data_IF_257737469437
#
_entry.id   IF_257737469437
#
_cell.length_a   1.000
_cell.length_b   1.000
_cell.length_c   1.000
_cell.angle_alpha   90.00
_cell.angle_beta   90.00
_cell.angle_gamma   90.00
#
_symmetry.space_group_name_H-M   'P 1'
#
loop_
_entity.id
_entity.type
_entity.pdbx_description
1 polymer ?
#
# COMPACT_ATOMS: atom_id res chain seq x y z
N UNK A 1 -16.67 -23.15 25.85
CA UNK A 1 -15.39 -22.39 26.16
C UNK A 1 -14.21 -23.19 26.33
N UNK A 2 -14.32 -24.87 25.79
CA UNK A 2 -13.03 -25.72 26.52
C UNK A 2 -12.18 -26.23 25.22
N UNK A 3 -12.68 -25.82 23.71
CA UNK A 3 -11.48 -26.01 22.84
C UNK A 3 -10.55 -24.86 21.80
N UNK A 4 -10.48 -23.91 22.57
CA UNK A 4 -9.49 -23.04 22.17
C UNK A 4 -8.12 -22.69 23.10
N UNK A 5 -8.04 -23.46 23.66
CA UNK A 5 -6.55 -23.17 24.94
C UNK A 5 -5.75 -23.88 24.11
N UNK A 6 -5.84 -25.18 23.31
CA UNK A 6 -4.79 -26.13 22.69
C UNK A 6 -3.82 -25.13 21.80
N UNK A 7 -4.79 -24.04 21.22
CA UNK A 7 -4.02 -23.65 19.43
C UNK A 7 -2.77 -22.49 20.24
N UNK A 8 -3.26 -21.87 21.47
CA UNK A 8 -2.29 -20.97 21.48
C UNK A 8 -1.24 -21.56 22.37
N UNK A 9 -1.03 -22.89 22.40
CA UNK A 9 -0.06 -23.86 23.15
C UNK A 9 0.97 -24.23 22.62
N UNK A 10 0.29 -24.84 20.87
CA UNK A 10 1.04 -25.19 19.91
C UNK A 10 1.84 -23.85 19.39
N UNK A 11 1.62 -22.64 19.17
CA UNK A 11 2.35 -21.49 19.00
C UNK A 11 3.67 -21.26 19.63
N UNK A 12 3.20 -21.28 20.95
CA UNK A 12 4.52 -20.90 22.03
C UNK A 12 5.64 -22.00 21.77
N UNK A 13 5.23 -23.11 21.99
CA UNK A 13 6.14 -24.07 21.58
C UNK A 13 7.09 -24.39 20.42
N UNK A 14 6.46 -23.67 19.33
CA UNK A 14 7.85 -23.64 17.84
C UNK A 14 8.28 -22.83 18.40
N UNK A 15 8.40 -21.39 18.78
CA UNK A 15 9.06 -20.76 19.27
C UNK A 15 10.59 -20.48 19.69
N UNK A 16 10.47 -21.58 20.71
CA UNK A 16 11.65 -22.04 21.55
C UNK A 16 13.29 -22.52 20.82
N UNK A 17 12.47 -22.91 19.08
CA UNK A 17 13.56 -23.77 18.80
C UNK A 17 14.41 -22.75 17.55
N UNK A 18 14.73 -21.52 17.49
CA UNK A 18 15.47 -20.91 16.66
C UNK A 18 16.46 -19.61 17.46
N UNK A 19 16.91 -20.40 18.69
CA UNK A 19 18.68 -19.42 18.58
C UNK A 19 19.45 -20.32 19.01
N UNK A 20 20.61 -20.51 18.50
CA UNK A 20 21.69 -20.54 17.91
C UNK A 20 22.17 -21.50 17.03
N UNK A 21 23.34 -20.60 15.80
CA UNK A 21 24.75 -21.12 15.82
C UNK A 21 24.64 -20.45 14.16
N UNK A 22 26.04 -20.11 14.89
CA UNK A 22 26.66 -19.08 13.53
C UNK A 22 27.92 -20.06 12.96
N UNK A 23 27.35 -20.36 11.57
CA UNK A 23 27.70 -20.80 10.49
C UNK A 23 26.46 -21.08 9.48
N UNK A 24 26.37 -19.58 8.87
CA UNK A 24 24.80 -19.90 8.08
C UNK A 24 24.81 -20.38 6.93
N UNK A 25 25.11 -21.17 6.41
CA UNK A 25 24.38 -21.52 5.40
C UNK A 25 23.30 -21.37 4.85
N UNK A 26 22.26 -20.53 4.12
CA UNK A 26 21.77 -19.73 3.29
C UNK A 26 20.47 -20.75 3.63
N UNK A 27 19.91 -21.30 4.54
CA UNK A 27 18.42 -21.77 4.85
C UNK A 27 17.55 -21.95 3.68
N UNK A 28 17.37 -22.66 3.31
CA UNK A 28 16.76 -23.19 2.03
C UNK A 28 15.12 -22.79 2.05
N UNK A 29 14.53 -22.79 3.15
CA UNK A 29 13.34 -22.49 4.13
C UNK A 29 13.21 -21.30 4.83
N UNK A 30 12.43 -20.19 4.58
CA UNK A 30 12.29 -19.22 5.97
C UNK A 30 10.79 -19.00 5.93
N UNK A 31 10.98 -18.68 7.17
CA UNK A 31 9.76 -18.32 8.39
C UNK A 31 9.48 -17.02 8.57
N UNK A 32 9.07 -16.11 8.28
CA UNK A 32 8.58 -15.18 8.58
C UNK A 32 7.63 -14.55 8.88
N UNK A 33 7.17 -13.54 9.62
CA UNK A 33 5.87 -12.75 9.67
C UNK A 33 6.00 -11.54 11.08
N UNK A 34 4.71 -11.45 10.94
CA UNK A 34 4.09 -10.26 12.20
C UNK A 34 2.66 -10.54 12.76
N UNK A 35 2.38 -10.36 14.05
CA UNK A 35 1.30 -10.32 14.60
C UNK A 35 1.49 -8.61 15.11
N UNK A 36 0.23 -8.10 15.11
CA UNK A 36 -0.23 -6.94 15.34
C UNK A 36 -1.66 -6.77 15.89
N UNK A 37 -1.93 -6.12 16.63
CA UNK A 37 -3.12 -5.80 17.77
C UNK A 37 -3.14 -4.43 17.24
N UNK A 38 -4.18 -3.49 16.45
CA UNK A 38 -4.55 -1.88 15.81
C UNK A 38 -5.99 -1.79 16.33
N UNK A 39 -6.14 -1.27 17.49
CA UNK A 39 -7.40 -0.21 17.96
C UNK A 39 -7.69 1.13 17.10
N UNK A 40 -8.92 0.95 16.79
CA UNK A 40 -9.14 2.75 16.28
C UNK A 40 -10.17 2.97 16.89
N UNK A 41 -9.97 4.29 17.33
CA UNK A 41 -11.10 5.06 17.44
C UNK A 41 -11.95 5.95 16.40
N UNK A 42 -13.14 6.12 15.99
CA UNK A 42 -13.16 7.12 14.83
C UNK A 42 -14.34 7.48 15.87
N UNK A 43 -14.08 9.24 15.52
CA UNK A 43 -15.04 10.16 15.74
C UNK A 43 -15.68 11.68 15.24
N UNK A 44 -16.54 11.86 15.00
CA UNK A 44 -17.45 13.31 14.72
C UNK A 44 -16.45 14.53 15.24
N UNK A 45 -16.96 15.82 14.86
CA UNK A 45 -16.13 16.74 14.95
C UNK A 45 -16.64 17.26 16.57
N UNK A 46 -17.58 16.89 17.44
CA UNK A 46 -18.05 16.81 18.43
C UNK A 46 -18.18 16.06 19.86
N UNK A 47 -17.73 15.04 19.26
CA UNK A 47 -16.94 13.42 19.74
C UNK A 47 -18.09 13.10 20.60
N UNK A 48 -19.46 13.30 19.72
CA UNK A 48 -20.63 12.41 20.35
C UNK A 48 -21.07 11.27 19.76
N UNK A 49 -20.49 11.12 18.84
CA UNK A 49 -20.45 9.65 17.84
C UNK A 49 -19.32 8.99 17.80
N UNK A 50 -18.60 8.43 18.94
CA UNK A 50 -17.75 7.63 18.81
C UNK A 50 -17.82 5.97 18.47
N UNK A 51 -17.24 5.26 17.17
CA UNK A 51 -17.24 4.03 16.51
C UNK A 51 -15.40 3.31 16.77
N UNK A 52 -16.08 2.29 17.61
CA UNK A 52 -14.47 1.48 18.24
C UNK A 52 -14.48 0.61 17.17
N UNK A 53 -13.03 0.49 16.63
CA UNK A 53 -12.67 -1.01 15.85
C UNK A 53 -11.58 -1.67 16.07
N UNK A 54 -11.56 -2.80 16.23
CA UNK A 54 -10.83 -3.96 16.90
C UNK A 54 -9.78 -4.65 15.86
N UNK A 55 -9.01 -4.52 15.36
CA UNK A 55 -8.35 -5.67 14.28
C UNK A 55 -6.86 -6.30 15.06
N UNK A 56 -7.36 -7.95 14.98
CA UNK A 56 -5.64 -8.75 15.13
C UNK A 56 -5.03 -9.24 13.66
N UNK A 57 -4.09 -8.38 13.02
CA UNK A 57 -3.90 -8.65 11.49
C UNK A 57 -2.51 -9.52 11.91
N UNK A 58 -2.38 -10.64 11.17
CA UNK A 58 -1.33 -11.96 11.34
C UNK A 58 -1.09 -12.06 9.77
N UNK A 59 0.58 -12.04 9.92
CA UNK A 59 0.94 -12.46 8.75
C UNK A 59 2.54 -13.43 8.62
N UNK A 60 1.77 -14.12 7.99
CA UNK A 60 3.13 -15.39 7.80
C UNK A 60 4.00 -15.56 6.26
N UNK A 61 5.11 -15.17 6.03
CA UNK A 61 5.52 -15.34 4.90
C UNK A 61 6.60 -16.40 4.96
N UNK A 62 5.93 -17.62 3.69
CA UNK A 62 7.08 -18.65 3.57
C UNK A 62 8.04 -18.63 2.25
N UNK A 63 9.21 -18.47 2.35
CA UNK A 63 10.21 -18.09 1.05
C UNK A 63 11.02 -19.85 1.13
N UNK A 64 10.59 -20.59 -0.01
CA UNK A 64 11.48 -21.68 -0.39
C UNK A 64 12.43 -21.30 -1.51
N UNK A 65 14.26 -21.31 -1.27
CA UNK A 65 15.11 -21.47 -2.00
C UNK A 65 15.69 -22.58 -2.29
N UNK A 66 15.39 -23.67 -3.22
CA UNK A 66 16.07 -24.68 -3.44
C UNK A 66 17.21 -24.45 -4.07
N UNK A 67 17.50 -23.07 -4.87
CA UNK A 67 18.60 -23.18 -5.49
C UNK A 67 18.74 -21.77 -5.69
N UNK A 68 19.86 -20.81 -6.05
CA UNK A 68 20.31 -19.46 -6.49
C UNK A 68 19.36 -19.10 -7.58
N UNK A 69 19.24 -20.42 -8.29
CA UNK A 69 18.23 -19.74 -9.15
C UNK A 69 16.69 -19.55 -9.26
N UNK A 70 16.20 -20.48 -8.12
CA UNK A 70 14.83 -20.87 -8.12
C UNK A 70 14.50 -20.10 -6.47
N UNK A 71 13.16 -19.93 -6.35
CA UNK A 71 12.52 -19.28 -5.48
C UNK A 71 10.90 -19.33 -5.26
N UNK A 72 10.41 -19.93 -4.76
CA UNK A 72 9.04 -19.60 -4.09
C UNK A 72 8.56 -19.33 -2.97
N UNK A 73 7.35 -18.69 -3.14
CA UNK A 73 6.89 -18.30 -2.07
C UNK A 73 5.61 -17.75 -1.47
N UNK A 74 4.81 -18.07 -0.74
CA UNK A 74 3.41 -18.17 -0.20
C UNK A 74 3.50 -17.18 0.83
N UNK A 75 2.46 -16.00 1.13
CA UNK A 75 2.38 -15.23 1.78
C UNK A 75 0.87 -15.26 2.02
N UNK A 76 0.51 -15.35 3.50
CA UNK A 76 -1.04 -15.27 4.37
C UNK A 76 -0.78 -14.18 5.12
N UNK A 77 -2.12 -13.47 5.07
CA UNK A 77 -2.78 -12.64 5.90
C UNK A 77 -4.09 -12.92 6.83
N UNK A 78 -4.25 -13.06 7.75
CA UNK A 78 -5.52 -13.19 8.27
C UNK A 78 -5.69 -11.67 9.52
N UNK A 79 -6.82 -11.56 9.30
CA UNK A 79 -7.10 -10.72 9.61
C UNK A 79 -8.92 -10.97 10.74
N UNK A 80 -8.83 -10.63 11.81
CA UNK A 80 -9.96 -10.67 12.85
C UNK A 80 -10.15 -9.35 13.23
N UNK A 81 -11.75 -9.17 12.69
CA UNK A 81 -11.78 -7.75 13.31
C UNK A 81 -12.93 -8.23 14.25
N UNK A 82 -13.58 -7.27 15.32
CA UNK A 82 -14.74 -6.48 16.09
C UNK A 82 -14.82 -5.62 16.49
N UNK A 83 -15.99 -5.05 17.44
CA UNK A 83 -15.97 -3.66 18.00
C UNK A 83 -17.06 -3.21 16.96
N UNK A 84 -17.83 -2.48 17.41
CA UNK A 84 -18.85 -1.17 16.48
C UNK A 84 -18.67 -1.15 15.00
N UNK A 85 -17.46 -0.70 14.65
CA UNK A 85 -17.33 -0.94 13.04
C UNK A 85 -17.65 -2.73 12.33
N UNK A 86 -17.64 -2.99 12.92
CA UNK A 86 -18.27 -4.73 12.16
C UNK A 86 -19.87 -4.46 12.66
N UNK A 87 -20.24 -4.36 13.78
CA UNK A 87 -21.53 -4.14 14.22
C UNK A 87 -22.56 -3.41 13.57
N UNK A 88 -22.13 -1.95 13.06
CA UNK A 88 -22.47 -0.90 12.09
C UNK A 88 -22.57 -0.94 10.56
N UNK A 89 -21.91 -1.63 10.33
CA UNK A 89 -21.21 -1.79 9.08
C UNK A 89 -21.58 -3.04 8.14
N UNK A 90 -22.83 -2.98 7.51
CA UNK A 90 -23.94 -4.02 6.88
C UNK A 90 -22.86 -4.58 5.33
N UNK A 91 -22.22 -5.86 5.57
CA UNK A 91 -21.78 -6.88 5.18
C UNK A 91 -20.31 -6.44 5.37
N UNK A 92 -19.84 -5.85 6.19
CA UNK A 92 -18.36 -5.66 6.72
C UNK A 92 -17.55 -6.72 5.99
N UNK A 93 -17.18 -7.95 5.79
CA UNK A 93 -16.77 -9.11 5.45
C UNK A 93 -16.55 -8.81 3.83
N UNK A 94 -17.86 -8.66 3.16
CA UNK A 94 -17.42 -8.14 1.73
C UNK A 94 -16.41 -7.19 1.48
N UNK A 95 -16.42 -5.94 2.29
CA UNK A 95 -15.69 -4.81 2.13
C UNK A 95 -14.33 -5.37 2.27
N UNK A 96 -13.54 -5.94 3.06
CA UNK A 96 -12.25 -6.64 2.95
C UNK A 96 -12.34 -8.03 1.76
N UNK A 97 -12.79 -7.86 0.59
CA UNK A 97 -12.64 -9.22 -0.16
C UNK A 97 -11.81 -7.95 -1.54
N UNK A 98 -10.78 -8.58 -1.83
CA UNK A 98 -9.86 -7.84 -2.98
C UNK A 98 -11.01 -8.99 -4.37
N UNK A 99 -10.90 -7.52 -5.00
CA UNK A 99 -11.71 -8.25 -6.29
C UNK A 99 -10.79 -7.98 -7.52
N UNK A 100 -9.51 -7.32 -7.46
CA UNK A 100 -8.25 -7.56 -8.14
C UNK A 100 -7.54 -8.93 -8.55
N UNK A 101 -8.79 -10.13 -8.12
CA UNK A 101 -7.86 -11.52 -8.08
C UNK A 101 -8.45 -12.25 -9.40
N UNK A 102 -8.05 -12.94 -10.11
CA UNK A 102 -8.33 -13.90 -11.05
C UNK A 102 -8.68 -15.09 -10.29
N UNK A 103 -7.80 -15.85 -9.50
CA UNK A 103 -8.17 -16.70 -8.61
C UNK A 103 -8.45 -16.78 -7.20
N UNK A 104 -9.84 -16.68 -7.04
CA UNK A 104 -10.54 -16.37 -5.55
C UNK A 104 -9.34 -17.27 -4.71
N UNK A 105 -8.33 -16.82 -3.68
CA UNK A 105 -7.61 -17.15 -2.78
C UNK A 105 -7.78 -16.93 -1.15
N UNK A 106 -9.06 -16.57 -1.12
CA UNK A 106 -9.57 -15.59 0.10
C UNK A 106 -11.10 -16.39 0.72
N UNK A 107 -11.00 -16.59 2.15
CA UNK A 107 -11.83 -16.91 3.21
C UNK A 107 -12.25 -15.91 4.03
N UNK A 108 -13.32 -16.09 4.39
CA UNK A 108 -14.29 -15.49 5.80
C UNK A 108 -14.18 -16.97 6.69
N UNK A 109 -13.83 -17.26 7.69
CA UNK A 109 -13.89 -18.59 8.49
C UNK A 109 -15.04 -18.26 9.21
N UNK A 110 -15.42 -16.88 9.75
CA UNK A 110 -16.11 -15.87 10.88
C UNK A 110 -16.81 -15.00 10.40
N UNK A 111 -18.34 -14.96 10.08
CA UNK A 111 -18.81 -13.72 9.40
C UNK A 111 -20.04 -13.79 9.76
N UNK A 112 -20.38 -13.02 11.11
CA UNK A 112 -21.31 -12.49 11.80
C UNK A 112 -21.27 -10.99 12.05
N UNK A 113 -22.56 -10.54 12.73
CA UNK A 113 -22.16 -8.60 13.45
C UNK A 113 -21.72 -8.52 14.34
N UNK A 114 -20.88 -9.38 15.07
CA UNK A 114 -19.54 -8.85 15.91
C UNK A 114 -18.18 -9.51 15.92
N UNK A 115 -18.10 -10.71 14.93
CA UNK A 115 -16.60 -10.91 14.87
C UNK A 115 -16.55 -11.19 13.15
N UNK A 116 -15.48 -10.91 12.50
CA UNK A 116 -15.08 -11.19 11.26
C UNK A 116 -13.77 -11.63 11.06
N UNK A 117 -13.45 -13.14 10.62
CA UNK A 117 -12.02 -13.75 10.63
C UNK A 117 -11.65 -13.98 9.23
N UNK A 118 -11.16 -13.50 8.62
CA UNK A 118 -10.70 -13.04 7.25
C UNK A 118 -9.53 -13.63 6.87
N UNK A 119 -8.73 -14.73 6.13
CA UNK A 119 -7.70 -15.11 5.39
C UNK A 119 -7.41 -14.46 3.88
N UNK A 120 -6.79 -14.27 3.41
CA UNK A 120 -6.35 -14.08 1.76
C UNK A 120 -5.15 -14.14 1.58
N UNK A 121 -4.80 -15.20 0.59
CA UNK A 121 -2.98 -15.15 -0.05
C UNK A 121 -2.91 -14.05 -1.02
N UNK A 122 -1.55 -13.31 0.09
CA UNK A 122 -1.33 -12.21 -0.79
C UNK A 122 0.00 -12.20 -2.15
N UNK A 123 0.36 -13.31 -1.32
CA UNK A 123 1.47 -13.88 -2.54
C UNK A 123 1.60 -15.31 -2.48
N UNK A 124 1.78 -15.67 -3.68
CA UNK A 124 1.99 -17.21 -3.83
C UNK A 124 2.60 -17.12 -5.52
N UNK A 125 3.47 -17.27 -5.66
CA UNK A 125 4.58 -17.24 -6.83
C UNK A 125 5.57 -18.22 -7.18
N UNK A 126 6.18 -18.37 -8.23
CA UNK A 126 7.61 -19.00 -7.98
C UNK A 126 8.30 -17.76 -9.16
N UNK A 127 9.84 -17.86 -8.63
CA UNK A 127 10.40 -16.78 -9.45
C UNK A 127 11.94 -17.67 -10.10
N UNK A 128 12.34 -17.53 -10.92
CA UNK A 128 13.19 -18.17 -11.82
C UNK A 128 14.20 -16.95 -12.24
N UNK A 129 15.29 -17.05 -11.98
CA UNK A 129 16.65 -15.97 -11.74
C UNK A 129 17.92 -16.46 -12.76
N UNK A 130 18.18 -15.63 -13.78
CA UNK A 130 19.60 -16.30 -14.22
C UNK A 130 20.10 -14.87 -14.63
N UNK A 131 21.60 -14.68 -15.07
CA UNK A 131 22.17 -13.63 -15.29
C UNK A 131 21.58 -12.20 -16.22
N UNK A 132 20.64 -12.99 -17.28
CA UNK A 132 20.09 -12.38 -18.10
C UNK A 132 18.59 -12.10 -17.80
N UNK A 133 17.93 -13.01 -17.54
CA UNK A 133 16.19 -13.40 -17.33
C UNK A 133 15.98 -13.61 -15.94
N UNK A 134 15.05 -12.64 -15.51
CA UNK A 134 13.76 -12.91 -13.98
C UNK A 134 12.78 -12.64 -14.95
N UNK A 135 12.25 -14.69 -14.43
CA UNK A 135 10.71 -14.60 -14.75
C UNK A 135 10.09 -15.04 -13.29
N UNK A 136 8.65 -14.78 -13.38
CA UNK A 136 7.92 -14.83 -12.10
C UNK A 136 6.37 -14.95 -12.57
N UNK A 137 5.92 -16.14 -12.13
CA UNK A 137 4.63 -16.65 -12.35
C UNK A 137 3.94 -16.70 -10.63
N UNK A 138 2.41 -16.49 -10.98
CA UNK A 138 1.53 -16.50 -10.07
C UNK A 138 1.35 -15.10 -9.40
N UNK A 139 0.51 -15.50 -7.56
CA UNK A 139 0.44 -14.15 -7.49
C UNK A 139 1.48 -13.59 -6.48
N UNK A 140 1.71 -12.23 -6.94
CA UNK A 140 2.76 -11.44 -7.07
C UNK A 140 2.52 -9.70 -7.52
N UNK A 141 3.43 -9.09 -6.31
CA UNK A 141 3.20 -7.56 -6.83
C UNK A 141 4.28 -7.41 -7.53
N UNK A 142 3.79 -6.40 -8.86
CA UNK A 142 4.13 -5.67 -9.45
C UNK A 142 4.46 -4.11 -9.23
N UNK A 143 5.33 -3.56 -9.14
CA UNK A 143 5.33 -2.24 -9.01
C UNK A 143 6.61 -1.35 -9.90
N UNK A 144 5.77 -0.51 -10.32
CA UNK A 144 6.59 0.35 -11.37
C UNK A 144 6.60 1.79 -11.04
N UNK A 145 5.63 1.82 -9.75
CA UNK A 145 6.33 3.44 -9.33
C UNK A 145 7.66 3.79 -8.53
N UNK A 146 7.74 5.40 -9.31
CA UNK A 146 9.28 5.58 -8.73
C UNK A 146 9.08 6.67 -7.55
N UNK A 147 7.50 7.31 -7.71
CA UNK A 147 7.43 8.61 -6.76
C UNK A 147 7.01 8.06 -5.48
N UNK A 148 7.37 8.59 -4.04
CA UNK A 148 7.24 8.20 -2.67
C UNK A 148 6.07 7.92 -2.57
N UNK A 149 5.15 8.72 -2.60
CA UNK A 149 3.58 9.03 -2.25
C UNK A 149 2.83 8.68 -3.26
N UNK A 150 2.55 9.64 -4.34
CA UNK A 150 1.55 9.33 -5.60
C UNK A 150 2.11 8.21 -6.81
N UNK A 151 1.55 7.41 -7.58
CA UNK A 151 2.50 6.16 -8.16
C UNK A 151 1.59 5.81 -9.56
N UNK A 152 1.49 7.13 -10.11
CA UNK A 152 0.29 6.98 -11.43
C UNK A 152 0.93 5.47 -12.35
N UNK A 153 2.22 5.54 -12.31
CA UNK A 153 2.79 4.54 -13.36
C UNK A 153 2.67 2.80 -12.84
N UNK A 154 2.23 2.76 -11.72
CA UNK A 154 1.82 1.52 -11.03
C UNK A 154 0.69 0.66 -11.05
N UNK A 155 0.61 0.95 -12.59
CA UNK A 155 -0.54 0.20 -13.04
C UNK A 155 -1.36 -1.26 -12.41
N UNK A 156 -0.10 -1.48 -11.87
CA UNK A 156 -0.84 -2.86 -11.65
C UNK A 156 -1.13 -3.06 -10.17
N UNK A 157 -0.73 -2.52 -8.98
CA UNK A 157 -1.11 -2.37 -7.60
C UNK A 157 -1.21 -0.67 -6.85
N UNK A 158 -2.32 0.00 -7.35
CA UNK A 158 -2.05 0.92 -6.67
C UNK A 158 -2.23 1.23 -5.17
N UNK A 159 -1.50 2.27 -4.83
CA UNK A 159 -1.30 2.67 -3.77
C UNK A 159 -2.25 2.99 -3.22
N UNK A 160 -2.25 2.60 -1.54
CA UNK A 160 -3.56 3.91 -0.95
C UNK A 160 -2.80 4.19 0.09
N UNK A 161 -2.40 5.53 -0.11
CA UNK A 161 -1.55 6.29 1.54
C UNK A 161 -2.01 6.59 2.29
N UNK A 162 -3.25 6.12 2.27
CA UNK A 162 -4.77 7.15 3.46
C UNK A 162 -4.85 5.76 4.05
N UNK A 163 -4.67 4.43 3.95
CA UNK A 163 -5.07 3.97 4.77
C UNK A 163 -3.35 3.16 5.66
N UNK A 164 -3.56 3.76 6.98
CA UNK A 164 -2.47 3.42 7.89
C UNK A 164 -1.49 2.26 7.87
N UNK A 165 -2.58 1.43 7.85
CA UNK A 165 -2.47 -0.27 8.32
C UNK A 165 -1.93 -1.11 6.81
N UNK A 166 -2.01 0.01 5.64
CA UNK A 166 -1.87 -0.51 4.40
C UNK A 166 -0.25 -0.91 3.93
N UNK A 167 0.56 -1.57 5.12
CA UNK A 167 1.97 -1.38 4.94
C UNK A 167 2.36 -2.56 3.42
N UNK A 168 1.64 -3.33 3.18
CA UNK A 168 2.06 -4.21 1.96
C UNK A 168 1.12 -3.58 0.60
N UNK A 169 1.27 -3.52 -0.19
CA UNK A 169 0.49 -3.98 -1.44
C UNK A 169 0.05 -4.87 -1.67
N UNK A 170 -1.21 -4.94 -2.01
CA UNK A 170 -1.96 -6.29 -2.22
C UNK A 170 -1.10 -7.33 -4.43
N UNK A 171 -1.33 -8.39 -3.70
CA UNK A 171 -0.95 -9.17 -5.19
C UNK A 171 -1.81 -8.90 -6.22
N UNK A 172 -1.20 -8.99 -7.37
CA UNK A 172 -1.81 -9.52 -8.83
C UNK A 172 -2.02 -11.11 -9.49
N UNK A 173 -2.69 -11.71 -9.74
CA UNK A 173 -2.09 -12.85 -10.88
C UNK A 173 -1.78 -12.77 -12.08
N UNK A 174 -0.79 -13.16 -12.24
CA UNK A 174 -0.10 -13.05 -13.10
C UNK A 174 1.49 -13.08 -13.48
N UNK A 175 2.04 -12.90 -14.66
CA UNK A 175 3.28 -13.18 -14.90
C UNK A 175 3.98 -12.26 -15.34
N UNK A 176 5.54 -12.01 -14.80
CA UNK A 176 6.54 -11.02 -15.25
C UNK A 176 7.81 -11.75 -16.13
N UNK A 177 8.37 -11.02 -16.98
CA UNK A 177 9.52 -11.31 -17.58
C UNK A 177 10.48 -9.99 -17.73
N UNK A 178 11.40 -10.09 -17.29
CA UNK A 178 12.58 -8.80 -17.06
C UNK A 178 13.70 -9.56 -17.88
N UNK A 179 14.07 -8.92 -18.59
CA UNK A 179 15.62 -8.68 -19.41
C UNK A 179 16.60 -8.16 -18.70
N UNK A 180 17.70 -7.81 -18.38
CA UNK A 180 18.75 -7.21 -17.88
C UNK A 180 19.41 -6.84 -19.35
N UNK A 181 19.70 -6.03 -19.43
CA UNK A 181 21.21 -5.44 -20.29
C UNK A 181 21.84 -4.64 -19.55
N UNK A 182 23.09 -4.19 -20.12
CA UNK A 182 24.26 -3.87 -19.63
C UNK A 182 23.90 -2.33 -18.88
N UNK A 183 22.99 -1.61 -19.28
CA UNK A 183 22.65 -0.37 -18.24
C UNK A 183 21.64 -0.07 -18.24
N UNK A 184 20.31 -1.52 -18.72
CA UNK A 184 19.20 -0.84 -18.37
C UNK A 184 18.38 -2.01 -18.41
N UNK A 185 17.04 -2.38 -17.79
CA UNK A 185 16.47 -3.03 -17.98
C UNK A 185 14.76 -3.20 -18.68
N UNK A 186 14.52 -4.17 -19.18
CA UNK A 186 12.72 -4.59 -20.17
C UNK A 186 11.97 -5.24 -19.38
N UNK A 187 11.02 -4.97 -18.72
CA UNK A 187 9.91 -6.06 -18.03
C UNK A 187 8.56 -5.78 -18.73
N UNK A 188 8.60 -6.84 -19.33
CA UNK A 188 7.12 -7.56 -19.66
C UNK A 188 6.19 -8.08 -18.69
N UNK A 189 5.31 -7.33 -18.24
CA UNK A 189 4.05 -7.72 -17.18
C UNK A 189 2.91 -8.15 -17.67
N UNK A 190 2.28 -9.26 -17.14
CA UNK A 190 1.07 -9.25 -17.67
C UNK A 190 -0.03 -9.39 -16.32
N UNK A 191 -1.42 -9.35 -15.93
CA UNK A 191 -1.93 -9.86 -14.60
C UNK A 191 -3.94 -9.80 -15.35
N UNK A 192 -4.55 -10.39 -14.48
CA UNK A 192 -5.84 -10.87 -14.96
C UNK A 192 -6.75 -10.34 -13.75
N UNK A 193 -7.70 -9.23 -13.32
CA UNK A 193 -8.29 -9.15 -12.57
C UNK A 193 -9.80 -10.65 -12.23
N UNK A 194 -9.56 -10.99 -13.29
CA UNK A 194 -11.03 -11.97 -13.22
C UNK A 194 -12.35 -11.15 -13.51
N UNK A 195 -12.08 -10.13 -13.88
CA UNK A 195 -13.65 -9.39 -14.42
C UNK A 195 -13.30 -9.20 -15.87
N UNK A 196 -14.51 -9.29 -16.76
CA UNK A 196 -14.92 -9.36 -18.36
C UNK A 196 -13.71 -8.21 -19.04
N UNK A 197 -12.54 -7.07 -18.10
CA UNK A 197 -12.11 -6.40 -18.99
C UNK A 197 -10.59 -6.11 -18.20
N UNK A 198 -10.62 -7.18 -17.57
CA UNK A 198 -9.66 -6.57 -16.22
C UNK A 198 -8.50 -7.28 -16.21
N UNK A 199 -7.87 -7.24 -17.65
CA UNK A 199 -6.80 -7.48 -18.47
C UNK A 199 -5.80 -6.39 -18.41
N UNK A 200 -4.68 -6.49 -17.58
CA UNK A 200 -3.85 -5.02 -17.67
C UNK A 200 -2.04 -6.22 -18.22
N UNK A 201 -1.76 -5.33 -19.61
CA UNK A 201 -0.69 -5.69 -20.30
C UNK A 201 0.54 -4.92 -20.69
N UNK A 202 1.65 -4.83 -19.81
CA UNK A 202 2.53 -3.40 -20.16
C UNK A 202 3.79 -4.14 -20.43
N UNK A 203 5.08 -3.30 -21.20
CA UNK A 203 6.05 -3.34 -21.20
C UNK A 203 6.65 -1.96 -20.33
N UNK A 204 7.94 -2.16 -19.50
CA UNK A 204 8.51 -1.02 -19.00
C UNK A 204 10.06 -1.04 -19.58
N UNK A 205 10.91 -0.23 -19.77
CA UNK A 205 12.09 -0.19 -20.38
C UNK A 205 12.47 1.00 -19.36
N UNK A 206 13.51 0.70 -18.41
CA UNK A 206 14.15 1.82 -17.44
C UNK A 206 15.99 1.55 -17.53
N UNK A 207 16.63 2.81 -17.30
CA UNK A 207 17.67 2.85 -17.61
C UNK A 207 18.35 4.25 -16.47
N UNK A 208 19.75 3.71 -16.43
CA UNK A 208 20.15 5.25 -15.60
C UNK A 208 20.94 6.00 -16.51
N UNK A 209 21.01 7.18 -16.64
CA UNK A 209 21.80 8.28 -17.29
C UNK A 209 21.34 9.67 -16.14
N UNK A 210 22.78 10.27 -16.94
CA UNK A 210 22.73 11.76 -16.37
C UNK A 210 22.64 11.30 -14.50
N UNK A 211 22.90 10.40 -14.12
CA UNK A 211 22.48 9.88 -12.66
C UNK A 211 21.16 10.25 -12.10
N UNK A 212 19.86 10.02 -13.11
CA UNK A 212 18.66 9.56 -13.09
C UNK A 212 18.25 8.41 -13.72
N UNK A 213 17.50 7.64 -12.78
CA UNK A 213 16.94 6.73 -13.00
C UNK A 213 15.75 6.76 -14.15
N UNK A 214 15.51 6.83 -15.19
CA UNK A 214 14.35 6.61 -16.29
C UNK A 214 13.69 5.70 -16.71
N UNK A 215 12.52 5.57 -16.55
CA UNK A 215 11.66 4.85 -16.86
C UNK A 215 10.73 5.59 -18.15
N UNK A 216 9.75 4.44 -18.95
CA UNK A 216 8.86 4.27 -20.18
C UNK A 216 7.80 2.94 -20.10
N UNK A 217 7.10 3.91 -19.81
CA UNK A 217 5.60 2.34 -20.23
C UNK A 217 4.76 2.33 -21.11
N UNK A 218 4.42 1.31 -21.84
CA UNK A 218 3.11 1.28 -23.01
C UNK A 218 2.69 -0.08 -22.57
N UNK A 219 1.38 -0.01 -23.24
CA UNK A 219 0.50 -1.41 -22.72
C UNK A 219 -0.87 -0.73 -22.55
N UNK A 220 -1.31 -1.54 -22.45
CA UNK A 220 -3.40 -1.84 -21.91
C UNK A 220 -3.37 -1.76 -20.15
N UNK A 221 -3.91 -0.92 -19.70
CA UNK A 221 -4.55 -1.02 -18.47
C UNK A 221 -6.32 -1.00 -18.65
N UNK A 222 -6.73 -2.56 -18.05
CA UNK A 222 -7.78 -3.29 -18.31
C UNK A 222 -8.45 -2.91 -20.27
N UNK A 223 -8.99 -1.71 -20.27
CA UNK A 223 -9.79 -1.44 -21.59
C UNK A 223 -9.17 -0.38 -22.40
N UNK A 224 -7.90 0.60 -21.68
CA UNK A 224 -7.56 1.70 -21.74
C UNK A 224 -6.01 1.74 -22.56
N UNK A 225 -5.50 1.58 -23.82
CA UNK A 225 -4.23 1.91 -23.76
C UNK A 225 -3.40 3.15 -23.10
N UNK A 226 -2.41 2.57 -22.94
CA UNK A 226 -1.60 3.65 -21.78
C UNK A 226 -0.41 3.73 -21.85
N UNK A 227 0.34 5.49 -21.59
CA UNK A 227 1.40 5.21 -21.82
C UNK A 227 2.36 5.97 -20.43
N UNK A 228 3.50 5.81 -19.98
CA UNK A 228 4.03 6.55 -18.59
C UNK A 228 5.53 6.97 -18.89
N UNK A 229 5.63 7.79 -18.31
CA UNK A 229 7.14 8.03 -17.85
C UNK A 229 7.15 8.47 -16.45
N UNK A 230 8.20 8.14 -16.22
CA UNK A 230 9.25 8.48 -15.17
C UNK A 230 10.35 8.47 -14.24
N UNK A 231 10.76 9.17 -13.74
CA UNK A 231 12.16 9.82 -13.04
C UNK A 231 12.28 9.76 -12.09
N UNK A 232 13.81 9.54 -11.38
CA UNK A 232 14.20 9.64 -10.18
C UNK A 232 15.56 10.01 -10.18
N UNK A 233 15.72 11.01 -9.16
CA UNK A 233 17.02 11.40 -9.56
C UNK A 233 17.26 12.66 -8.15
N UNK A 234 18.56 13.75 -8.71
CA UNK A 234 19.03 14.60 -7.69
C UNK A 234 19.22 15.83 -7.89
N UNK A 235 18.57 17.12 -7.30
CA UNK A 235 18.96 18.33 -7.53
C UNK A 235 19.76 18.61 -6.68
N UNK A 236 21.27 18.82 -6.54
CA UNK A 236 22.10 19.03 -6.14
C UNK A 236 21.86 18.29 -4.53
N UNK A 237 21.56 18.21 -3.54
CA UNK A 237 21.69 17.32 -2.39
C UNK A 237 20.16 16.91 -1.79
N UNK A 238 18.85 17.84 -3.03
CA UNK A 238 17.33 17.17 -2.84
C UNK A 238 17.38 15.81 -3.66
N UNK A 239 16.39 14.59 -3.21
CA UNK A 239 15.65 14.07 -4.10
C UNK A 239 14.79 14.66 -4.59
N UNK A 240 14.37 14.73 -6.51
CA UNK A 240 13.45 15.13 -7.10
C UNK A 240 13.34 13.67 -8.32
N UNK A 241 12.00 13.70 -8.24
CA UNK A 241 11.89 12.52 -8.50
C UNK A 241 10.19 13.19 -9.29
N UNK A 242 9.67 12.18 -10.17
CA UNK A 242 8.20 12.33 -10.75
C UNK A 242 7.79 11.52 -11.73
N UNK A 243 6.19 11.08 -11.88
CA UNK A 243 5.78 10.65 -12.79
C UNK A 243 4.76 11.05 -13.52
N UNK A 244 4.73 10.42 -15.01
CA UNK A 244 3.44 10.64 -15.87
C UNK A 244 2.73 9.63 -15.96
N UNK A 245 1.46 9.36 -16.69
CA UNK A 245 0.72 8.61 -16.91
C UNK A 245 -0.49 9.01 -17.85
N UNK A 246 -0.75 8.75 -18.76
CA UNK A 246 -1.81 9.04 -20.09
C UNK A 246 -2.59 7.47 -19.81
N UNK A 247 -4.16 7.36 -19.47
CA UNK A 247 -4.81 6.35 -20.48
C UNK A 247 -5.51 7.58 -21.21
N UNK A 248 -5.67 6.43 -22.41
CA UNK A 248 -6.46 6.66 -23.68
C UNK A 248 -7.71 6.45 -23.55
N UNK A 249 -8.57 7.48 -23.61
CA UNK A 249 -9.91 6.81 -23.89
C UNK A 249 -10.79 5.62 -24.32
N UNK A 250 -11.20 5.09 -23.16
CA UNK A 250 -11.75 3.84 -23.89
C UNK A 250 -13.30 3.84 -24.82
N UNK A 251 -14.34 2.99 -24.63
CA UNK A 251 -15.67 2.77 -24.74
C UNK A 251 -16.16 3.49 -24.03
N UNK A 252 -16.33 3.15 -23.12
CA UNK A 252 -17.03 3.94 -21.90
C UNK A 252 -16.48 4.79 -20.78
N UNK A 253 -15.31 5.08 -21.22
CA UNK A 253 -14.25 5.84 -20.36
C UNK A 253 -14.03 7.10 -20.63
N UNK A 254 -13.29 8.25 -20.24
CA UNK A 254 -12.94 9.71 -20.75
C UNK A 254 -10.72 9.42 -20.61
N UNK A 255 -10.39 9.68 -21.18
CA UNK A 255 -9.18 10.27 -20.87
C UNK A 255 -8.73 10.35 -19.77
N UNK A 256 -7.83 10.06 -19.44
CA UNK A 256 -6.79 10.27 -17.59
C UNK A 256 -5.59 10.06 -17.97
N UNK A 257 -5.33 11.78 -17.18
CA UNK A 257 -3.84 12.00 -16.89
C UNK A 257 -3.44 12.34 -15.70
N UNK A 258 -2.50 12.19 -15.41
CA UNK A 258 -2.01 11.97 -14.19
C UNK A 258 -0.56 12.44 -14.02
N UNK A 259 -0.18 12.89 -12.62
CA UNK A 259 1.42 13.65 -13.08
C UNK A 259 1.54 13.74 -11.69
N UNK A 260 2.70 13.23 -11.42
CA UNK A 260 3.11 13.46 -9.85
C UNK A 260 4.85 13.84 -10.02
N UNK A 261 4.89 15.19 -9.22
CA UNK A 261 6.12 15.50 -8.92
C UNK A 261 6.78 16.00 -7.11
N UNK A 262 7.74 15.45 -6.88
CA UNK A 262 8.40 15.29 -5.85
C UNK A 262 9.54 15.34 -5.36
N UNK A 263 9.83 16.33 -4.15
CA UNK A 263 11.08 16.66 -4.35
C UNK A 263 11.13 16.09 -2.53
N UNK A 264 12.39 15.90 -2.04
CA UNK A 264 12.42 14.94 -0.59
C UNK A 264 14.29 16.14 -0.34
N UNK A 265 14.28 16.26 0.89
CA UNK A 265 16.02 16.53 1.36
C UNK A 265 15.59 15.99 2.89
N UNK A 266 17.13 16.20 3.33
CA UNK A 266 17.35 15.61 4.57
C UNK A 266 18.29 17.08 5.16
N UNK A 267 17.46 17.72 6.25
CA UNK A 267 17.90 19.02 7.00
C UNK A 267 19.20 18.68 7.81
N UNK A 268 20.03 19.31 8.21
CA UNK A 268 20.50 19.64 9.36
C UNK A 268 19.94 19.38 10.91
N UNK A 269 20.41 18.34 11.34
CA UNK A 269 19.93 18.48 12.74
C UNK A 269 18.64 17.17 12.31
N UNK A 270 18.84 15.99 11.13
CA UNK A 270 17.27 15.15 11.02
C UNK A 270 16.54 14.96 10.73
N UNK A 271 15.99 16.64 10.36
CA UNK A 271 14.83 16.90 10.20
C UNK A 271 14.88 16.56 8.15
N UNK A 272 13.66 15.70 8.04
CA UNK A 272 13.76 14.91 6.72
C UNK A 272 12.29 16.13 6.64
N UNK A 273 12.07 16.10 5.04
CA UNK A 273 10.96 16.86 4.51
C UNK A 273 10.65 16.26 3.59
N UNK A 274 9.49 15.74 2.61
CA UNK A 274 9.03 15.14 1.11
C UNK A 274 7.99 16.27 1.15
N UNK A 275 8.21 17.18 -0.09
CA UNK A 275 6.91 17.89 -0.85
C UNK A 275 6.67 17.35 -1.77
N UNK A 276 5.44 16.98 -1.96
CA UNK A 276 4.63 16.57 -3.76
C UNK A 276 3.69 16.74 -4.25
N UNK A 277 3.16 17.18 -5.32
CA UNK A 277 2.32 17.73 -6.43
C UNK A 277 1.87 16.58 -6.69
N UNK A 278 0.47 16.53 -6.74
CA UNK A 278 -0.74 15.52 -8.22
C UNK A 278 -1.50 16.12 -8.22
N UNK A 279 -1.60 16.02 -10.00
CA UNK A 279 -2.64 16.73 -10.62
C UNK A 279 -3.43 15.28 -11.68
N UNK A 280 -4.61 15.24 -11.02
CA UNK A 280 -5.28 14.54 -11.67
C UNK A 280 -6.52 14.88 -12.64
N UNK A 281 -6.53 14.31 -13.50
CA UNK A 281 -7.28 15.38 -14.63
C UNK A 281 -8.90 15.42 -14.56
N UNK A 282 -9.45 13.84 -14.02
CA UNK A 282 -10.19 13.00 -14.01
C UNK A 282 -11.10 14.06 -12.57
N UNK A 283 -10.33 14.27 -11.36
CA UNK A 283 -10.54 14.85 -10.13
C UNK A 283 -11.39 15.70 -10.06
N UNK A 284 -12.45 16.25 -8.71
CA UNK A 284 -12.68 16.63 -8.59
C UNK A 284 -12.21 18.13 -7.96
N UNK A 285 -12.84 19.27 -8.38
CA UNK A 285 -12.31 20.83 -8.77
C UNK A 285 -13.13 21.82 -7.68
N UNK A 286 -14.00 21.23 -7.60
CA UNK A 286 -15.06 22.26 -6.55
C UNK A 286 -15.23 21.43 -5.18
N UNK A 287 -15.99 22.51 -4.43
CA UNK A 287 -15.97 21.90 -3.25
C UNK A 287 -17.65 21.48 -3.25
N UNK A 288 -17.39 19.70 -2.41
CA UNK A 288 -18.86 19.20 -2.76
C UNK A 288 -20.40 19.38 -1.58
N UNK A 289 -21.31 18.85 -2.28
CA UNK A 289 -22.59 19.37 -1.32
C UNK A 289 -22.72 18.03 -0.22
N UNK A 290 -21.76 16.84 -0.67
CA UNK A 290 -21.98 15.86 0.57
C UNK A 290 -20.73 14.76 0.77
N UNK A 291 -20.22 14.58 1.72
CA UNK A 291 -19.23 14.25 2.08
C UNK A 291 -18.70 12.70 1.13
N UNK A 292 -20.19 12.06 0.86
CA UNK A 292 -19.83 10.43 0.17
C UNK A 292 -19.87 10.69 -1.15
N UNK A 293 -19.66 11.55 -1.55
CA UNK A 293 -19.52 12.45 -3.41
C UNK A 293 -17.97 12.09 -3.19
N UNK A 294 -16.98 12.39 -2.10
CA UNK A 294 -15.46 11.60 -2.52
C UNK A 294 -15.04 10.35 -2.47
N UNK A 295 -14.98 9.89 -3.41
CA UNK A 295 -14.49 8.06 -3.30
C UNK A 295 -12.54 8.69 -3.22
N UNK A 296 -12.68 7.54 -1.69
CA UNK A 296 -11.43 7.62 -1.53
C UNK A 296 -10.85 5.91 -2.08
N UNK A 297 -11.89 5.35 -3.05
CA UNK A 297 -11.09 4.33 -3.83
C UNK A 297 -10.31 4.51 -4.78
N UNK A 298 -8.86 4.37 -4.46
CA UNK A 298 -7.63 4.71 -5.24
C UNK A 298 -7.53 3.07 -6.13
N UNK A 299 -7.08 4.06 -7.38
CA UNK A 299 -6.97 3.75 -8.79
C UNK A 299 -6.12 3.96 -9.36
N UNK A 300 -5.45 3.52 -10.76
CA UNK A 300 -4.27 4.13 -11.82
C UNK A 300 -5.03 5.49 -12.47
N UNK A 301 -6.79 5.15 -12.64
CA UNK A 301 -7.56 5.99 -12.88
C UNK A 301 -7.87 7.34 -12.34
N UNK A 302 -8.19 6.91 -10.90
CA UNK A 302 -8.30 7.81 -9.61
C UNK A 302 -6.95 7.93 -8.29
N UNK A 303 -5.71 8.38 -8.61
CA UNK A 303 -4.83 8.19 -7.59
C UNK A 303 -5.14 9.32 -6.17
N UNK A 304 -5.76 10.15 -6.77
CA UNK A 304 -6.74 10.66 -5.97
C UNK A 304 -8.23 11.41 -6.31
N UNK A 305 -9.25 11.10 -5.03
CA UNK A 305 -10.40 11.85 -5.39
C UNK A 305 -10.35 13.59 -6.59
N UNK A 306 -9.83 14.18 -6.13
CA UNK A 306 -9.47 15.98 -6.09
C UNK A 306 -8.56 15.86 -7.01
N UNK A 307 -8.70 17.27 -7.78
CA UNK A 307 -7.25 17.38 -8.79
C UNK A 307 -6.65 17.94 -8.91
N UNK A 308 -6.17 18.59 -8.61
CA UNK A 308 -4.83 19.23 -7.43
C UNK A 308 -4.28 18.61 -6.18
N UNK A 309 -3.58 18.52 -5.70
CA UNK A 309 -3.34 17.89 -4.52
C UNK A 309 -1.87 18.11 -3.95
N UNK A 310 -1.59 18.77 -2.88
CA UNK A 310 -0.01 19.25 -2.51
C UNK A 310 0.34 18.18 -1.54
N UNK A 311 1.11 18.02 -1.38
CA UNK A 311 1.20 16.68 0.38
C UNK A 311 2.57 17.90 0.33
N UNK A 312 2.78 17.64 1.87
CA UNK A 312 3.89 18.08 2.50
C UNK A 312 4.03 17.09 4.13
N UNK A 313 5.31 16.16 3.97
CA UNK A 313 5.17 15.24 5.01
C UNK A 313 6.91 15.55 5.47
N UNK A 314 6.96 15.75 7.03
CA UNK A 314 7.72 16.25 7.47
C UNK A 314 8.48 14.91 8.36
N UNK A 315 9.25 14.32 9.05
CA UNK A 315 9.70 13.74 9.69
C UNK A 315 11.25 13.59 10.76
N UNK A 316 11.19 13.49 11.85
CA UNK A 316 12.37 13.34 13.22
C UNK A 316 12.62 11.95 13.68
N UNK A 317 13.85 11.83 13.66
CA UNK A 317 14.03 10.83 15.09
C UNK A 317 14.49 11.95 16.35
N UNK A 318 13.17 11.82 17.36
CA UNK A 318 13.61 12.82 18.20
C UNK A 318 14.62 11.98 19.19
N UNK A 319 14.45 10.70 19.34
CA UNK A 319 15.35 9.59 19.92
C UNK A 319 15.83 8.10 19.02
N UNK A 320 17.00 7.51 19.60
CA UNK A 320 17.27 6.25 18.64
C UNK A 320 15.92 5.70 18.22
N UNK A 321 14.75 5.52 19.23
CA UNK A 321 13.52 4.56 19.77
C UNK A 321 12.54 5.54 19.42
N UNK A 322 12.82 6.45 19.50
CA UNK A 322 11.25 7.41 19.30
C UNK A 322 11.25 8.18 17.84
N UNK A 323 10.37 8.08 17.03
CA UNK A 323 10.41 9.11 15.85
C UNK A 323 9.07 9.62 15.77
N UNK A 324 9.09 10.90 15.55
CA UNK A 324 7.53 11.68 14.80
C UNK A 324 7.64 11.69 13.58
N UNK A 325 6.72 11.83 12.57
CA UNK A 325 5.89 12.76 11.41
C UNK A 325 4.45 12.99 11.63
N UNK A 326 4.57 14.04 10.48
CA UNK A 326 3.50 15.03 10.12
C UNK A 326 3.68 14.79 8.78
N UNK A 327 2.13 14.65 8.16
CA UNK A 327 1.74 14.69 6.81
C UNK A 327 0.31 15.34 6.72
N UNK A 328 0.67 16.60 5.66
CA UNK A 328 -0.35 17.53 5.36
C UNK A 328 -0.56 17.16 4.01
N UNK A 329 -1.93 17.19 3.51
CA UNK A 329 -2.74 16.86 2.21
C UNK A 329 -3.41 18.25 2.06
N UNK A 330 -3.47 19.15 0.93
CA UNK A 330 -4.28 20.27 0.87
C UNK A 330 -4.91 19.73 -0.73
N UNK A 331 -6.04 19.66 -0.99
CA UNK A 331 -6.36 19.90 -2.48
C UNK A 331 -7.59 21.29 -2.68
N UNK A 332 -6.44 22.20 -3.37
CA UNK A 332 -7.49 23.46 -3.49
C UNK A 332 -8.70 23.31 -4.85
N UNK A 333 -9.32 23.91 -4.56
CA UNK A 333 -10.90 23.50 -5.36
C UNK A 333 -11.53 23.16 -4.64
N UNK A 334 -11.37 21.90 -4.14
CA UNK A 334 -12.25 21.66 -3.48
C UNK A 334 -12.09 21.45 -1.90
N UNK A 335 -11.16 22.15 -1.41
CA UNK A 335 -10.98 22.61 -0.17
C UNK A 335 -11.06 21.27 0.82
N UNK A 336 -10.01 20.26 0.36
CA UNK A 336 -10.31 19.22 1.38
C UNK A 336 -8.77 19.21 2.24
N UNK A 337 -8.96 18.91 3.31
CA UNK A 337 -7.34 18.98 4.13
C UNK A 337 -7.65 17.30 4.75
N UNK A 338 -6.10 17.12 5.03
CA UNK A 338 -6.19 16.27 5.58
C UNK A 338 -4.74 16.16 6.67
N UNK A 339 -4.45 15.97 7.88
CA UNK A 339 -3.86 15.78 8.68
C UNK A 339 -3.72 14.43 9.06
N UNK A 340 -2.10 14.17 9.06
CA UNK A 340 -1.82 12.84 9.68
C UNK A 340 -0.55 12.56 10.67
N UNK A 341 -0.43 13.23 12.07
CA UNK A 341 0.29 12.96 12.29
C UNK A 341 0.85 11.85 13.32
N UNK A 342 1.69 10.86 13.14
CA UNK A 342 1.81 9.74 13.82
C UNK A 342 3.36 9.81 14.68
N UNK A 343 3.55 9.09 15.72
CA UNK A 343 4.65 8.64 16.57
C UNK A 343 4.81 7.35 16.33
N UNK A 344 5.98 7.33 16.59
CA UNK A 344 6.51 5.32 16.21
C UNK A 344 7.59 5.44 17.51
N UNK A 345 7.68 4.14 18.23
CA UNK A 345 8.25 3.94 19.48
C UNK A 345 8.26 2.36 19.40
N UNK A 346 10.13 1.94 19.12
CA UNK A 346 10.73 0.86 19.15
C UNK A 346 10.67 0.54 20.21
N UNK A 347 10.08 -0.49 20.80
CA UNK A 347 9.77 -0.71 22.42
C UNK A 347 10.95 -2.24 22.83
N UNK A 348 11.37 -2.84 21.71
CA UNK A 348 12.34 -3.58 21.45
C UNK A 348 12.77 -3.81 20.10
N UNK A 349 13.29 -4.90 19.88
CA UNK A 349 14.09 -5.03 18.88
C UNK A 349 12.63 -5.36 17.43
N UNK A 350 12.09 -6.41 18.01
CA UNK A 350 11.01 -6.74 17.31
C UNK A 350 9.37 -6.41 17.84
N UNK A 351 9.53 -5.17 18.55
CA UNK A 351 8.09 -5.22 19.07
C UNK A 351 7.86 -3.46 18.61
N UNK A 352 6.78 -2.83 17.98
CA UNK A 352 6.44 -1.17 17.72
C UNK A 352 5.52 -1.13 18.24
N UNK A 353 5.54 0.33 18.87
CA UNK A 353 4.41 0.71 18.73
C UNK A 353 4.11 2.09 18.34
N UNK A 354 2.96 2.06 17.21
CA UNK A 354 2.71 3.04 17.21
C UNK A 354 1.35 3.72 17.58
N UNK A 355 1.27 5.31 17.52
CA UNK A 355 0.28 6.57 17.63
C UNK A 355 -0.30 7.20 16.36
N UNK A 356 -1.21 6.90 16.03
CA UNK A 356 -1.48 7.61 14.39
C UNK A 356 -2.78 8.93 14.84
N UNK A 357 -3.19 9.59 14.22
CA UNK A 357 -4.21 10.37 14.04
C UNK A 357 -4.35 11.07 12.87
N UNK A 358 -5.17 10.15 12.40
CA UNK A 358 -5.93 10.75 10.69
C UNK A 358 -7.21 11.76 10.76
N UNK A 359 -7.17 13.28 10.37
CA UNK A 359 -8.62 14.12 10.63
C UNK A 359 -8.37 14.78 9.14
N UNK A 360 -9.75 14.39 8.28
CA UNK A 360 -10.24 15.13 7.02
C UNK A 360 -11.34 16.18 7.25
N UNK A 361 -10.56 17.02 7.38
CA UNK A 361 -11.63 18.42 6.90
C UNK A 361 -11.61 18.97 5.58
N UNK A 362 -13.13 19.21 5.04
CA UNK A 362 -13.65 19.55 3.53
C UNK A 362 -14.61 20.47 3.68
N UNK A 363 -14.60 21.68 2.71
CA UNK A 363 -15.75 22.45 2.26
C UNK A 363 -16.85 21.57 1.67
N UNK A 364 -18.13 21.92 2.80
CA UNK A 364 -19.30 20.76 2.22
C UNK A 364 -20.31 21.99 2.34
N UNK A 365 -21.09 22.56 1.48
CA UNK A 365 -22.41 23.33 1.09
C UNK A 365 -21.85 24.92 1.62
N UNK A 366 -20.39 25.11 0.95
CA UNK A 366 -19.86 26.17 1.03
C UNK A 366 -19.06 26.74 3.17
N UNK A 367 -19.58 25.33 3.84
CA UNK A 367 -18.77 25.43 5.43
C UNK A 367 -17.87 24.43 5.08
N UNK A 368 -16.75 24.97 5.63
CA UNK A 368 -15.07 24.12 6.11
C UNK A 368 -15.79 23.55 7.50
N UNK A 369 -15.13 22.55 7.70
CA UNK A 369 -15.03 21.42 8.83
C UNK A 369 -14.43 19.93 9.17
N UNK A 370 -14.51 19.95 9.78
CA UNK A 370 -14.16 18.74 10.27
C UNK A 370 -15.14 17.78 9.91
N UNK A 371 -14.53 16.32 9.18
CA UNK A 371 -15.70 14.98 8.60
C UNK A 371 -15.60 14.12 9.22
N UNK A 372 -14.42 13.52 9.37
CA UNK A 372 -13.91 12.26 10.13
C UNK A 372 -12.56 12.96 10.97
N UNK A 373 -12.89 12.43 12.10
CA UNK A 373 -11.25 12.10 13.33
C UNK A 373 -11.07 10.42 13.18
N UNK A 374 -9.90 10.31 13.15
CA UNK A 374 -9.62 8.67 13.60
C UNK A 374 -8.23 8.54 14.74
N UNK A 375 -8.61 7.96 15.66
CA UNK A 375 -6.83 7.92 16.38
C UNK A 375 -6.85 6.36 16.60
N UNK A 376 -5.68 5.82 15.68
CA UNK A 376 -5.30 4.31 15.91
C UNK A 376 -3.79 4.58 16.89
N UNK A 377 -3.98 3.22 17.55
CA UNK A 377 -3.17 2.76 18.67
C UNK A 377 -2.74 1.11 17.88
N UNK A 378 -1.15 0.84 17.66
CA UNK A 378 -0.97 -0.21 17.33
C UNK A 378 0.36 -0.48 17.78
N UNK A 379 -0.05 -2.12 18.39
CA UNK A 379 1.40 -2.67 18.58
C UNK A 379 1.39 -4.11 17.78
N UNK A 380 2.72 -3.72 17.23
CA UNK A 380 3.54 -4.81 16.25
C UNK A 380 4.36 -5.62 16.78
N UNK A 381 4.61 -6.81 16.71
CA UNK A 381 5.43 -7.84 16.93
C UNK A 381 5.54 -8.82 15.92
N UNK A 382 7.05 -8.54 15.43
CA UNK A 382 7.14 -9.03 14.07
C UNK A 382 8.96 -10.27 14.78
N UNK A 383 8.90 -11.51 13.72
CA UNK A 383 9.32 -12.48 14.25
C UNK A 383 10.03 -12.94 12.42
#
# INVERSE_FOLDING_TARGET
>A
MKKLVPILFFLSAALSAVAQDSTVLPKKLTLSGYIKDLQTLAFDKDFKELVSGNLIHNRINLKWKPSDKFTAVAEFRNRLYWGEQVRITPGFSSMLKNNNEWVNMQKAWVNNRSWVLHTNTERLYVDYRNNKFNIRMGRQRINWGIATTWNPNDIFNTYNFLDFDYEERPGVDGAKLQYIFKNATAELAYSNTGSKNGNIAALKYHFNRWNYDVQFIGGWYKDHPTIGAGWAGYIKDAGFKGELQYLFKSRDSADHLNITIEGDYMFKKGWYMNAGLLFNSGGLYQAVQNWDTISLKLSPENPMPTKWNILITTAKEITPLLSANISVLYAPGTNLLILFPSLKYNMSVNLDLDLVWQSFFAEINNNFGAVSNTCYLRIKWSF
#
